data_IF_124502670683
#
_entry.id   IF_124502670683
#
_cell.length_a   1.000
_cell.length_b   1.000
_cell.length_c   1.000
_cell.angle_alpha   90.00
_cell.angle_beta   90.00
_cell.angle_gamma   90.00
#
_symmetry.space_group_name_H-M   'P 1'
#
loop_
_entity.id
_entity.type
_entity.pdbx_description
1 polymer ?
#
# COMPACT_ATOMS: atom_id res chain seq x y z
N UNK A 1 41.95 -7.23 1.31
CA UNK A 1 41.32 -8.19 2.20
C UNK A 1 42.24 -8.65 3.35
N UNK A 2 41.60 -7.72 4.06
CA UNK A 2 41.34 -7.86 5.99
C UNK A 2 40.30 -7.38 6.58
N UNK A 3 39.32 -7.64 6.73
CA UNK A 3 38.40 -6.63 7.48
C UNK A 3 38.56 -6.49 8.63
N UNK A 4 38.20 -5.27 9.15
CA UNK A 4 38.10 -4.60 10.59
C UNK A 4 36.76 -3.82 10.55
N UNK A 5 36.45 -4.72 11.09
CA UNK A 5 34.48 -4.43 11.30
C UNK A 5 34.41 -3.18 13.03
N UNK A 6 35.54 -2.57 12.98
CA UNK A 6 35.68 -1.68 13.98
C UNK A 6 34.87 0.13 13.06
N UNK A 7 33.96 0.09 14.55
CA UNK A 7 33.56 1.79 13.95
C UNK A 7 34.59 2.51 14.00
N UNK A 8 34.37 3.47 12.78
CA UNK A 8 35.76 4.26 13.02
C UNK A 8 35.40 5.75 13.84
N UNK A 9 36.80 5.62 14.20
CA UNK A 9 36.46 6.68 15.52
C UNK A 9 35.41 7.87 15.30
N UNK A 10 35.54 8.49 14.12
CA UNK A 10 34.37 9.67 13.67
C UNK A 10 32.86 8.77 13.69
N UNK A 11 32.41 7.66 13.45
CA UNK A 11 31.00 7.33 13.70
C UNK A 11 31.01 6.36 14.75
N UNK A 12 31.81 6.12 15.70
CA UNK A 12 31.65 6.47 17.01
C UNK A 12 31.36 6.94 17.98
N UNK A 13 31.80 8.19 17.67
CA UNK A 13 31.57 9.83 18.52
C UNK A 13 30.25 10.58 18.21
N UNK A 14 30.14 10.06 16.79
CA UNK A 14 28.76 10.21 16.14
C UNK A 14 27.42 9.35 17.31
N UNK A 15 28.01 7.68 17.44
CA UNK A 15 26.95 7.10 18.29
C UNK A 15 26.73 7.59 19.41
N UNK A 16 27.85 8.34 20.18
CA UNK A 16 27.56 8.72 21.53
C UNK A 16 27.26 9.86 21.49
N UNK A 17 27.31 10.88 20.75
CA UNK A 17 26.52 11.93 20.94
C UNK A 17 24.94 11.88 20.68
N UNK A 18 24.43 10.86 19.70
CA UNK A 18 22.87 10.50 19.60
C UNK A 18 22.58 9.62 21.17
N UNK A 19 23.68 9.54 21.91
CA UNK A 19 23.26 8.48 23.02
C UNK A 19 23.35 9.45 24.09
N UNK A 20 23.86 10.10 24.49
CA UNK A 20 24.14 11.58 24.76
C UNK A 20 23.06 12.51 24.71
N UNK A 21 22.45 12.82 23.29
CA UNK A 21 21.60 13.73 23.45
C UNK A 21 20.11 12.97 24.05
N UNK A 22 19.81 11.32 23.81
CA UNK A 22 18.60 11.00 24.31
C UNK A 22 18.57 10.62 25.75
N UNK A 23 20.00 11.08 26.02
CA UNK A 23 19.62 10.72 27.74
C UNK A 23 19.83 12.33 28.52
N UNK A 24 19.48 13.20 27.25
CA UNK A 24 19.59 14.60 27.71
C UNK A 24 20.16 15.42 28.23
N UNK A 25 21.84 14.96 27.82
CA UNK A 25 23.22 15.23 27.87
C UNK A 25 24.01 16.26 26.95
N UNK A 26 23.15 17.32 26.60
CA UNK A 26 22.94 18.25 24.99
C UNK A 26 24.99 18.49 24.71
N UNK A 27 25.46 18.74 26.64
CA UNK A 27 26.89 19.69 26.50
C UNK A 27 27.77 18.58 25.69
N UNK A 28 27.79 17.45 26.16
CA UNK A 28 28.71 16.44 26.03
C UNK A 28 28.07 15.61 24.70
N UNK A 29 27.08 15.85 23.74
CA UNK A 29 26.43 15.51 22.06
C UNK A 29 27.07 16.44 21.75
N UNK A 30 27.01 17.70 21.89
CA UNK A 30 27.79 18.96 21.41
C UNK A 30 28.75 18.56 20.81
N UNK A 31 29.92 18.54 22.40
CA UNK A 31 31.45 18.07 21.78
C UNK A 31 31.52 16.33 21.26
N UNK A 32 30.73 15.72 21.69
CA UNK A 32 30.99 14.77 20.49
C UNK A 32 30.65 14.82 18.81
N UNK A 33 29.76 15.69 18.55
CA UNK A 33 29.30 16.14 17.08
C UNK A 33 30.67 16.98 16.59
N UNK A 34 30.95 17.62 17.27
CA UNK A 34 32.39 18.50 16.82
C UNK A 34 33.29 17.69 16.47
N UNK A 35 33.88 16.96 17.62
CA UNK A 35 34.89 15.81 17.56
C UNK A 35 34.62 15.11 16.41
N UNK A 36 33.72 14.11 16.61
CA UNK A 36 33.50 13.46 15.36
C UNK A 36 33.64 14.09 13.52
N UNK A 37 32.90 15.66 13.81
CA UNK A 37 32.90 16.44 12.26
C UNK A 37 34.45 16.37 12.11
N UNK A 38 35.37 17.07 13.27
CA UNK A 38 36.57 17.62 12.99
C UNK A 38 38.12 16.45 12.37
N UNK A 39 37.03 15.16 13.49
CA UNK A 39 38.19 13.93 12.98
C UNK A 39 37.59 13.57 11.61
N UNK A 40 36.67 13.23 11.40
CA UNK A 40 35.79 12.87 9.95
C UNK A 40 36.48 13.54 8.45
N UNK A 41 36.85 15.52 8.87
CA UNK A 41 37.29 15.71 8.03
C UNK A 41 38.76 16.05 7.50
N UNK A 42 39.79 16.02 8.52
CA UNK A 42 40.98 15.16 8.78
C UNK A 42 40.95 13.65 7.84
N UNK A 43 40.58 13.04 8.45
CA UNK A 43 40.37 11.52 7.54
C UNK A 43 39.51 11.47 5.84
N UNK A 44 38.90 12.96 5.65
CA UNK A 44 38.26 12.83 4.16
C UNK A 44 36.95 12.00 4.31
N UNK A 45 36.55 11.49 5.41
CA UNK A 45 35.39 10.65 5.58
C UNK A 45 34.08 11.37 5.35
N UNK A 46 34.09 11.31 4.05
CA UNK A 46 32.58 12.53 3.51
C UNK A 46 31.34 11.85 4.25
N UNK A 47 31.12 9.98 4.33
CA UNK A 47 29.29 9.98 5.20
C UNK A 47 29.92 10.28 6.76
N UNK A 48 30.94 10.33 7.66
CA UNK A 48 31.08 10.54 8.69
C UNK A 48 31.07 12.05 8.82
N UNK A 49 31.16 12.90 8.22
CA UNK A 49 31.29 14.74 7.91
C UNK A 49 29.75 14.85 7.85
N UNK A 50 28.79 14.25 6.78
CA UNK A 50 27.62 14.11 6.44
C UNK A 50 26.55 14.16 8.01
N UNK A 51 26.67 12.55 8.56
CA UNK A 51 26.42 12.02 9.76
C UNK A 51 26.89 13.20 10.70
N UNK A 52 27.52 13.54 10.99
CA UNK A 52 27.99 14.63 12.10
C UNK A 52 27.37 15.74 12.15
N UNK A 53 27.30 16.52 11.05
CA UNK A 53 26.70 17.61 10.75
C UNK A 53 25.24 17.59 10.75
N UNK A 54 24.27 16.35 10.49
CA UNK A 54 23.37 15.93 11.01
C UNK A 54 22.80 16.04 12.14
N UNK A 55 23.54 15.32 13.43
CA UNK A 55 23.17 15.47 14.58
C UNK A 55 23.88 16.76 15.09
N UNK A 56 24.44 17.05 14.78
CA UNK A 56 24.98 19.08 15.37
C UNK A 56 23.67 19.71 14.93
N UNK A 57 23.37 19.74 14.00
CA UNK A 57 21.57 20.46 13.53
C UNK A 57 20.93 20.23 14.18
N UNK A 58 20.62 18.81 14.95
CA UNK A 58 19.56 18.30 15.84
C UNK A 58 19.72 18.76 16.84
N UNK A 59 20.58 18.87 17.00
CA UNK A 59 21.07 19.95 18.79
C UNK A 59 19.84 20.63 18.99
N UNK A 60 20.16 22.14 18.34
CA UNK A 60 18.94 23.11 18.37
C UNK A 60 17.33 23.23 18.21
N UNK A 61 16.55 23.52 18.75
CA UNK A 61 15.80 23.41 18.65
C UNK A 61 14.68 24.92 18.17
N UNK A 62 14.34 25.34 16.81
CA UNK A 62 14.40 24.26 16.09
C UNK A 62 15.65 23.94 15.54
N UNK A 63 16.16 22.76 14.96
CA UNK A 63 17.27 22.18 13.93
C UNK A 63 17.52 23.37 13.03
N UNK A 64 19.20 23.53 12.92
CA UNK A 64 19.78 24.17 11.84
C UNK A 64 19.60 24.09 10.85
N UNK A 65 18.57 24.79 10.06
CA UNK A 65 18.81 24.36 8.36
C UNK A 65 19.85 24.75 7.78
N UNK A 66 20.76 25.39 7.90
CA UNK A 66 21.92 25.61 7.31
C UNK A 66 22.74 24.39 7.33
N UNK A 67 23.10 23.75 8.56
CA UNK A 67 23.74 22.57 9.19
C UNK A 67 22.72 21.22 7.92
N UNK A 68 21.91 21.07 8.18
CA UNK A 68 21.19 19.80 8.01
C UNK A 68 21.09 20.22 6.31
N UNK A 69 20.62 21.31 5.51
CA UNK A 69 20.74 21.06 4.21
C UNK A 69 22.51 20.83 3.73
N UNK A 70 23.89 21.57 4.28
CA UNK A 70 24.76 20.88 3.89
C UNK A 70 24.72 18.81 3.72
N UNK A 71 24.39 18.67 5.00
CA UNK A 71 24.11 17.51 5.39
C UNK A 71 23.11 16.92 4.05
N UNK A 72 22.50 17.00 4.01
CA UNK A 72 21.28 16.83 2.89
C UNK A 72 22.26 17.18 1.19
N UNK A 73 22.69 17.87 0.83
CA UNK A 73 23.49 17.82 0.03
C UNK A 73 24.67 16.54 -0.34
N UNK A 74 25.74 16.53 0.88
CA UNK A 74 26.27 15.20 0.75
C UNK A 74 25.96 13.90 0.88
N UNK A 75 24.48 13.71 1.36
CA UNK A 75 23.88 12.60 1.09
C UNK A 75 23.77 12.08 0.02
N UNK A 76 23.30 13.29 -0.39
CA UNK A 76 22.78 12.91 -2.34
C UNK A 76 23.97 12.61 -3.10
N UNK A 77 25.10 13.69 -2.51
CA UNK A 77 26.28 13.16 -3.80
C UNK A 77 26.89 12.04 -3.84
N UNK A 78 26.85 11.29 -2.28
CA UNK A 78 27.20 9.82 -1.57
C UNK A 78 25.91 9.29 -2.91
N UNK A 79 25.14 9.78 -3.01
CA UNK A 79 23.90 8.35 -3.51
C UNK A 79 23.25 7.86 -2.50
N UNK A 80 23.58 8.15 -1.33
CA UNK A 80 22.68 7.84 0.00
C UNK A 80 21.33 7.92 -0.26
N UNK A 81 20.10 7.07 -0.42
CA UNK A 81 18.97 7.89 -0.26
C UNK A 81 17.94 8.32 1.54
N UNK A 82 18.84 6.84 2.18
CA UNK A 82 18.44 6.92 3.68
C UNK A 82 19.26 7.88 4.02
N UNK A 83 20.13 8.59 4.06
CA UNK A 83 20.73 9.62 4.67
C UNK A 83 20.30 10.84 4.56
N UNK A 84 20.28 11.06 3.08
CA UNK A 84 19.30 11.96 2.29
C UNK A 84 17.37 12.34 2.77
N UNK A 85 17.07 11.30 3.16
CA UNK A 85 15.57 10.95 3.73
C UNK A 85 15.63 11.36 5.23
N UNK A 86 16.69 11.41 5.80
CA UNK A 86 17.16 11.70 7.17
C UNK A 86 17.38 13.18 7.63
N UNK A 87 17.92 13.63 6.54
CA UNK A 87 18.16 15.24 6.43
C UNK A 87 16.95 16.04 6.28
N UNK A 88 16.34 15.77 5.44
CA UNK A 88 15.23 15.80 4.71
C UNK A 88 13.93 16.41 5.84
N UNK A 89 13.82 14.89 6.68
CA UNK A 89 12.99 14.86 7.62
C UNK A 89 13.60 15.77 8.62
N UNK A 90 14.46 16.13 9.34
CA UNK A 90 15.29 17.21 9.71
C UNK A 90 15.01 18.60 9.52
N UNK A 91 15.19 18.93 8.41
CA UNK A 91 14.68 20.35 8.06
C UNK A 91 13.01 19.70 7.77
N UNK A 92 12.45 19.05 7.86
CA UNK A 92 10.68 19.19 7.71
C UNK A 92 10.40 19.36 9.13
N UNK A 93 11.31 19.35 10.16
CA UNK A 93 10.64 19.73 11.49
C UNK A 93 10.48 20.88 11.96
N UNK A 94 11.91 21.91 11.20
CA UNK A 94 11.99 23.46 11.41
C UNK A 94 11.29 24.15 9.90
N UNK A 95 10.79 23.72 8.79
CA UNK A 95 9.77 24.20 8.00
C UNK A 95 8.06 24.43 8.34
N UNK A 96 7.59 25.01 7.16
CA UNK A 96 6.44 25.36 7.89
C UNK A 96 5.68 25.30 6.39
N UNK A 97 4.20 24.97 5.98
CA UNK A 97 3.73 24.82 4.94
C UNK A 97 3.95 24.32 3.58
N UNK A 98 3.72 24.81 2.42
CA UNK A 98 4.37 23.96 1.38
C UNK A 98 6.19 23.53 1.36
N UNK A 99 6.65 23.97 2.01
CA UNK A 99 8.40 23.74 2.31
C UNK A 99 8.32 22.30 3.29
N UNK A 100 7.62 22.36 4.15
CA UNK A 100 7.59 21.22 4.99
C UNK A 100 6.67 19.79 4.02
N UNK A 101 5.87 19.97 3.51
CA UNK A 101 5.20 19.20 2.85
C UNK A 101 6.12 18.79 1.46
N UNK A 102 7.13 19.60 0.88
CA UNK A 102 7.63 19.03 -0.08
C UNK A 102 9.46 18.14 0.41
N UNK A 103 9.66 18.20 1.72
CA UNK A 103 10.38 17.53 2.63
C UNK A 103 10.18 16.58 2.79
N UNK A 104 8.72 15.98 3.52
CA UNK A 104 8.27 15.07 3.71
C UNK A 104 7.83 14.00 2.53
N UNK A 105 7.46 14.38 1.78
CA UNK A 105 7.59 13.91 0.36
C UNK A 105 8.65 13.58 -0.32
N UNK A 106 9.75 14.37 -0.26
CA UNK A 106 10.93 13.73 -0.67
C UNK A 106 11.28 12.80 -0.28
N UNK A 107 11.53 12.68 1.42
CA UNK A 107 11.85 11.51 2.34
C UNK A 107 11.64 10.58 2.09
N UNK A 108 9.98 10.76 1.96
CA UNK A 108 8.77 9.66 1.75
C UNK A 108 9.72 8.97 0.62
N UNK A 109 9.34 9.43 -0.72
CA UNK A 109 9.57 8.79 -1.80
C UNK A 109 11.45 8.27 -2.20
N UNK A 110 12.50 8.65 -1.53
CA UNK A 110 14.04 8.29 -1.25
C UNK A 110 13.35 7.27 -0.23
N UNK A 111 12.58 6.72 0.42
CA UNK A 111 12.97 5.59 1.85
C UNK A 111 12.28 5.04 0.28
N UNK A 112 11.46 5.12 0.52
CA UNK A 112 10.26 3.81 -0.68
C UNK A 112 10.95 3.08 -2.08
N UNK A 113 11.45 4.20 -2.14
CA UNK A 113 13.07 3.96 -3.56
C UNK A 113 13.57 3.01 -3.01
N UNK A 114 14.54 3.26 -2.00
CA UNK A 114 15.39 2.69 -1.26
C UNK A 114 15.07 0.69 -0.45
N UNK A 115 14.03 0.80 -0.40
CA UNK A 115 13.39 -0.14 0.38
C UNK A 115 13.18 -0.20 1.73
N UNK A 116 13.10 0.83 2.53
CA UNK A 116 13.64 1.07 3.80
C UNK A 116 12.07 1.75 4.47
N UNK A 117 11.39 0.34 4.53
CA UNK A 117 9.88 0.26 4.34
C UNK A 117 9.58 0.71 6.24
N UNK A 118 10.32 0.12 6.77
CA UNK A 118 10.22 0.67 8.66
C UNK A 118 10.10 2.03 8.88
N UNK A 119 10.79 2.66 7.93
CA UNK A 119 10.85 4.21 8.48
C UNK A 119 9.49 4.93 7.75
N UNK A 120 9.00 4.23 6.96
CA UNK A 120 7.49 5.15 6.16
C UNK A 120 6.45 5.40 6.84
N UNK A 121 6.44 4.94 7.73
CA UNK A 121 5.08 5.16 9.39
C UNK A 121 5.37 5.99 9.79
N UNK A 122 6.82 7.02 9.92
CA UNK A 122 6.96 7.93 10.57
C UNK A 122 6.87 8.98 9.56
N UNK A 123 7.66 8.87 8.58
CA UNK A 123 7.17 9.96 7.57
C UNK A 123 6.39 10.33 7.39
N UNK A 124 4.85 8.65 7.13
CA UNK A 124 3.81 9.62 6.67
C UNK A 124 3.18 10.22 7.94
N UNK A 125 3.27 9.82 9.35
CA UNK A 125 3.30 10.35 10.50
C UNK A 125 3.30 12.10 10.48
N UNK A 126 4.71 12.54 10.01
CA UNK A 126 5.18 13.39 10.13
C UNK A 126 4.36 14.34 8.86
N UNK A 127 3.83 13.54 7.84
CA UNK A 127 2.86 13.96 6.67
C UNK A 127 1.65 14.43 7.11
N UNK A 128 0.63 13.47 7.40
CA UNK A 128 -0.32 13.56 8.37
C UNK A 128 -0.66 14.48 9.27
N UNK A 129 0.60 14.83 9.45
CA UNK A 129 0.68 16.01 11.23
C UNK A 129 0.63 17.15 10.20
N UNK A 130 1.73 17.07 9.53
CA UNK A 130 1.71 18.29 8.55
C UNK A 130 0.68 18.93 7.55
N UNK A 131 -0.26 19.23 8.44
CA UNK A 131 -1.61 20.17 7.11
C UNK A 131 -2.61 19.83 7.44
N UNK A 132 -2.83 18.64 8.33
CA UNK A 132 -4.29 18.33 8.40
C UNK A 132 -4.83 19.24 9.53
N UNK A 133 -6.19 20.09 8.69
CA UNK A 133 -7.33 20.73 9.65
C UNK A 133 -8.12 19.44 10.04
N UNK A 134 -8.70 18.96 11.42
CA UNK A 134 -9.18 18.19 11.71
C UNK A 134 -8.36 17.02 12.58
N UNK A 135 -9.30 15.87 12.47
CA UNK A 135 -8.87 14.66 13.44
C UNK A 135 -8.72 13.38 11.95
N UNK A 136 -7.50 13.04 12.06
CA UNK A 136 -7.13 11.42 11.49
C UNK A 136 -6.75 10.47 12.38
N UNK A 137 -7.00 9.35 11.72
CA UNK A 137 -6.96 8.21 12.30
C UNK A 137 -6.09 7.45 11.31
N UNK A 138 -5.20 6.53 12.21
CA UNK A 138 -4.44 5.32 11.22
C UNK A 138 -4.21 4.27 12.20
N UNK A 139 -5.02 3.05 11.07
CA UNK A 139 -4.51 1.79 11.80
C UNK A 139 -4.01 0.47 11.11
N UNK A 140 -3.56 1.26 9.66
CA UNK A 140 -2.45 0.33 9.27
C UNK A 140 -1.23 -0.15 9.48
N UNK A 141 -0.85 -0.39 10.33
CA UNK A 141 0.09 -1.00 11.08
C UNK A 141 0.09 -0.96 12.62
N UNK A 142 -0.95 0.03 13.57
CA UNK A 142 -0.85 0.29 14.20
C UNK A 142 -1.88 1.36 14.41
N UNK A 143 -2.35 1.48 15.66
CA UNK A 143 -3.45 2.65 16.14
C UNK A 143 -2.74 3.72 16.64
N UNK A 144 -3.23 5.28 15.95
CA UNK A 144 -2.98 6.48 16.56
C UNK A 144 -3.95 7.15 15.67
N UNK A 145 -3.95 8.17 16.48
CA UNK A 145 -4.86 9.92 16.19
C UNK A 145 -4.53 10.86 16.28
N UNK A 146 -4.41 11.48 15.12
CA UNK A 146 -3.53 12.41 15.23
C UNK A 146 -4.72 13.83 14.92
N UNK A 147 -5.03 14.96 15.79
CA UNK A 147 -5.76 16.21 15.94
C UNK A 147 -4.89 17.47 15.29
N UNK A 148 -5.88 18.39 14.73
CA UNK A 148 -4.86 19.10 14.19
C UNK A 148 -3.60 19.18 13.80
N UNK A 149 -2.97 18.14 13.49
CA UNK A 149 -1.50 17.89 13.57
C UNK A 149 -1.02 17.30 14.66
N UNK A 150 -1.42 17.07 15.96
CA UNK A 150 -1.24 17.25 16.53
C UNK A 150 -1.12 15.13 17.43
N UNK A 151 0.08 14.58 17.49
CA UNK A 151 -0.60 13.52 17.82
C UNK A 151 -1.05 13.31 19.57
N UNK A 152 -2.28 12.48 19.74
CA UNK A 152 -3.42 12.52 20.65
C UNK A 152 -2.61 11.15 20.97
N UNK A 153 -1.85 11.20 22.55
CA UNK A 153 -0.91 10.71 23.23
C UNK A 153 -1.77 9.42 23.99
N UNK A 154 -1.45 8.15 24.33
CA UNK A 154 -1.81 7.36 25.10
C UNK A 154 -2.49 7.65 26.48
N UNK A 155 -2.07 8.58 26.86
CA UNK A 155 -2.23 9.18 28.21
C UNK A 155 -3.90 10.42 28.39
N UNK A 156 -3.75 10.66 26.96
CA UNK A 156 -4.77 11.56 26.90
C UNK A 156 -6.02 11.19 26.98
N UNK A 157 -6.14 9.78 26.74
CA UNK A 157 -7.65 8.98 26.28
C UNK A 157 -8.01 8.43 27.74
N UNK A 158 -7.51 9.04 28.92
CA UNK A 158 -8.01 8.26 30.16
C UNK A 158 -8.32 6.92 30.21
N UNK A 159 -8.69 6.03 29.66
CA UNK A 159 -9.32 4.68 29.40
C UNK A 159 -8.91 4.46 27.97
N UNK A 160 -8.87 3.01 28.57
CA UNK A 160 -7.92 1.88 27.07
C UNK A 160 -9.46 1.34 26.62
N UNK A 161 -10.48 1.41 27.16
CA UNK A 161 -12.17 0.90 26.02
C UNK A 161 -12.47 1.60 25.42
N UNK A 162 -12.23 3.23 25.59
CA UNK A 162 -12.64 4.30 24.79
C UNK A 162 -11.38 4.03 23.85
N UNK A 163 -10.38 4.32 23.40
CA UNK A 163 -9.55 3.49 22.40
C UNK A 163 -9.82 2.37 21.82
N UNK A 164 -10.42 1.26 21.98
CA UNK A 164 -11.17 0.01 21.53
C UNK A 164 -12.43 0.57 21.14
N UNK A 165 -13.00 1.44 21.78
CA UNK A 165 -14.15 1.44 21.30
C UNK A 165 -14.21 2.15 20.03
N UNK A 166 -13.01 3.27 19.79
CA UNK A 166 -12.98 3.78 18.74
C UNK A 166 -12.71 2.74 17.70
N UNK A 167 -11.42 2.26 17.90
CA UNK A 167 -10.93 1.36 16.91
C UNK A 167 -11.84 0.26 16.54
N UNK A 168 -13.20 0.07 17.30
CA UNK A 168 -14.24 -0.68 16.64
C UNK A 168 -15.36 0.42 15.60
N UNK A 169 -15.45 1.42 16.21
CA UNK A 169 -15.86 1.68 14.70
C UNK A 169 -15.68 2.06 13.66
N UNK A 170 -14.11 2.62 13.85
CA UNK A 170 -13.04 2.32 12.72
C UNK A 170 -13.60 1.04 11.56
N UNK A 171 -12.94 -0.13 12.41
CA UNK A 171 -13.52 -1.55 11.73
C UNK A 171 -14.55 -1.55 10.88
N UNK A 172 -15.98 -1.25 11.85
CA UNK A 172 -16.97 -1.08 11.34
C UNK A 172 -17.24 -0.12 9.85
N UNK A 173 -16.05 0.64 9.69
CA UNK A 173 -16.13 1.52 8.19
C UNK A 173 -17.39 2.04 8.52
N UNK A 174 -17.80 2.70 8.78
CA UNK A 174 -18.99 3.98 9.15
C UNK A 174 -20.52 3.28 9.36
N UNK A 175 -20.76 1.87 9.58
CA UNK A 175 -21.56 1.45 9.51
C UNK A 175 -21.99 1.55 11.19
N UNK A 176 -23.29 1.61 11.81
CA UNK A 176 -24.19 1.70 12.42
C UNK A 176 -23.68 0.18 13.82
N UNK A 177 -23.31 0.59 14.90
CA UNK A 177 -22.56 -0.34 15.67
C UNK A 177 -23.68 -0.24 16.84
N UNK A 178 -24.39 -1.36 17.00
CA UNK A 178 -25.52 -1.57 18.05
C UNK A 178 -25.44 -1.58 19.58
N UNK A 179 -25.29 -0.76 20.70
CA UNK A 179 -24.73 -0.61 21.54
C UNK A 179 -24.30 -1.63 22.69
N UNK A 180 -25.43 -2.53 21.84
CA UNK A 180 -25.44 -3.81 22.91
C UNK A 180 -24.41 -4.98 22.61
N UNK A 181 -24.42 -4.88 20.83
CA UNK A 181 -23.28 -5.61 20.31
C UNK A 181 -21.74 -4.85 20.63
N UNK A 182 -21.72 -3.77 20.80
CA UNK A 182 -20.43 -2.84 21.07
C UNK A 182 -20.03 -3.54 22.66
N UNK A 183 -21.33 -3.37 23.45
CA UNK A 183 -21.46 -3.67 24.75
C UNK A 183 -20.28 -4.82 24.98
N UNK A 184 -21.02 -6.07 24.52
CA UNK A 184 -20.35 -7.16 24.39
C UNK A 184 -18.98 -7.67 24.02
N UNK A 185 -18.94 -7.02 22.20
CA UNK A 185 -17.31 -7.02 22.11
C UNK A 185 -16.20 -6.25 23.12
N UNK A 186 -16.40 -5.36 23.85
CA UNK A 186 -16.05 -4.55 24.67
C UNK A 186 -15.75 -4.94 26.25
N UNK A 187 -16.91 -5.97 26.53
CA UNK A 187 -16.73 -6.75 27.90
C UNK A 187 -17.74 -7.88 27.70
N UNK A 188 -16.84 -8.86 27.29
CA UNK A 188 -17.56 -10.09 27.10
C UNK A 188 -17.83 -10.82 28.12
N UNK A 189 -19.52 -11.07 28.47
CA UNK A 189 -19.43 -11.94 29.48
C UNK A 189 -20.30 -10.81 30.98
N UNK A 190 -20.56 -9.41 30.43
CA UNK A 190 -20.56 -8.42 31.86
C UNK A 190 -21.66 -7.70 31.04
N UNK A 191 -23.10 -8.14 31.25
CA UNK A 191 -24.00 -7.51 30.80
C UNK A 191 -25.05 -6.52 31.30
N UNK A 192 -24.71 -6.57 32.70
CA UNK A 192 -25.49 -5.80 33.58
C UNK A 192 -24.96 -4.24 33.76
N UNK A 193 -24.47 -3.56 33.20
CA UNK A 193 -24.12 -1.85 33.31
C UNK A 193 -23.82 -1.45 32.04
N UNK A 194 -23.97 -1.88 30.59
CA UNK A 194 -23.10 -1.72 29.47
C UNK A 194 -23.02 0.16 28.82
N UNK A 195 -24.68 -0.09 28.58
CA UNK A 195 -25.16 1.48 28.20
C UNK A 195 -24.54 2.71 28.96
N UNK A 196 -24.41 3.06 30.18
CA UNK A 196 -24.01 3.95 31.09
C UNK A 196 -22.72 4.00 30.62
N UNK A 197 -21.83 2.97 30.77
CA UNK A 197 -20.44 2.73 30.52
C UNK A 197 -20.04 3.07 29.04
N UNK A 198 -21.03 2.93 28.16
CA UNK A 198 -20.71 3.48 26.73
C UNK A 198 -20.88 4.82 26.57
N UNK A 199 -22.19 5.34 27.16
CA UNK A 199 -22.12 6.55 27.15
C UNK A 199 -20.79 7.61 27.91
N UNK A 200 -20.15 7.30 28.91
CA UNK A 200 -19.12 7.89 29.32
C UNK A 200 -18.01 7.47 28.32
N UNK A 201 -17.38 6.65 27.51
CA UNK A 201 -16.33 5.88 26.64
C UNK A 201 -16.76 6.98 25.38
N UNK A 202 -17.98 7.45 24.96
CA UNK A 202 -18.45 8.49 23.66
C UNK A 202 -18.18 9.49 24.60
N UNK A 203 -18.09 10.03 25.50
CA UNK A 203 -18.28 11.26 26.34
C UNK A 203 -16.69 11.44 26.02
N UNK A 204 -15.82 10.57 26.93
CA UNK A 204 -14.09 10.47 26.55
C UNK A 204 -13.80 10.71 25.21
N UNK A 205 -14.22 9.62 24.08
CA UNK A 205 -14.04 9.78 22.60
C UNK A 205 -14.22 11.52 22.17
N UNK A 206 -15.23 11.66 21.98
CA UNK A 206 -15.77 13.03 22.11
C UNK A 206 -14.99 14.22 22.62
N UNK A 207 -14.54 14.19 23.47
CA UNK A 207 -13.44 14.97 24.46
C UNK A 207 -12.14 15.21 23.86
N UNK A 208 -11.88 13.76 23.90
CA UNK A 208 -10.51 13.58 22.96
C UNK A 208 -10.09 14.06 21.72
N UNK A 209 -11.37 14.15 20.89
CA UNK A 209 -11.18 14.91 19.76
C UNK A 209 -11.67 16.25 19.38
N UNK A 210 -12.27 16.52 20.24
CA UNK A 210 -12.30 18.00 19.94
C UNK A 210 -12.92 18.36 21.59
N UNK A 211 -11.38 18.56 22.21
CA UNK A 211 -11.49 19.21 24.06
C UNK A 211 -12.07 20.15 24.04
N UNK A 212 -11.39 21.36 22.72
CA UNK A 212 -12.30 22.53 22.84
C UNK A 212 -14.02 22.63 22.42
N UNK A 213 -14.56 21.49 22.03
CA UNK A 213 -16.02 21.88 22.05
C UNK A 213 -16.47 22.88 20.84
N UNK A 214 -15.26 22.52 19.91
CA UNK A 214 -15.80 23.95 18.93
C UNK A 214 -16.66 23.15 18.24
N UNK A 215 -16.98 21.77 17.68
CA UNK A 215 -17.79 21.54 16.65
C UNK A 215 -18.97 20.49 17.77
N UNK A 216 -19.79 20.49 17.00
CA UNK A 216 -21.28 19.34 17.80
C UNK A 216 -20.49 18.29 18.05
N UNK A 217 -21.51 17.66 18.95
CA UNK A 217 -20.88 16.47 19.85
C UNK A 217 -20.70 15.25 19.11
N UNK A 218 -22.03 15.45 18.06
CA UNK A 218 -22.07 14.19 17.05
C UNK A 218 -21.24 14.23 15.60
N UNK A 219 -20.16 15.32 15.90
CA UNK A 219 -19.52 15.83 14.65
C UNK A 219 -18.54 14.34 13.77
N UNK A 220 -17.88 14.23 14.65
CA UNK A 220 -16.74 12.93 14.95
C UNK A 220 -17.42 11.58 15.06
N UNK A 221 -17.96 11.01 16.00
CA UNK A 221 -18.88 9.95 16.53
C UNK A 221 -20.18 10.39 16.76
N UNK A 222 -21.42 10.33 15.87
CA UNK A 222 -22.31 10.25 16.16
C UNK A 222 -23.12 8.88 17.07
N UNK A 223 -24.05 9.30 17.37
CA UNK A 223 -25.05 8.11 18.35
C UNK A 223 -26.43 8.88 18.30
N UNK A 224 -27.16 7.69 18.54
CA UNK A 224 -28.91 7.74 19.16
C UNK A 224 -29.15 7.03 20.15
N UNK A 225 -30.20 6.39 20.09
CA UNK A 225 -30.57 5.84 21.54
C UNK A 225 -30.18 4.55 21.03
N UNK A 226 -29.99 3.61 20.00
CA UNK A 226 -29.69 2.13 19.84
C UNK A 226 -28.48 1.72 19.60
N UNK A 227 -27.74 2.86 18.57
CA UNK A 227 -26.27 2.87 17.90
C UNK A 227 -25.65 3.71 17.96
N UNK A 228 -24.14 4.26 17.04
CA UNK A 228 -23.37 4.83 17.55
C UNK A 228 -22.04 4.45 16.06
N UNK A 229 -21.73 5.24 15.45
CA UNK A 229 -20.89 5.25 13.77
C UNK A 229 -20.06 6.39 14.58
N UNK A 230 -18.60 5.96 13.70
CA UNK A 230 -17.96 7.12 13.46
C UNK A 230 -18.37 8.17 12.09
N UNK A 231 -18.47 8.68 12.09
CA UNK A 231 -18.82 9.62 10.85
C UNK A 231 -17.67 10.05 9.89
N UNK A 232 -17.55 9.51 8.54
CA UNK A 232 -16.15 9.23 7.69
C UNK A 232 -16.01 10.63 7.15
N UNK A 233 -17.04 11.27 6.71
CA UNK A 233 -17.21 12.76 6.70
C UNK A 233 -16.05 13.54 7.03
N UNK A 234 -16.15 13.53 8.35
CA UNK A 234 -15.18 14.22 8.97
C UNK A 234 -13.97 13.58 9.69
N UNK A 235 -13.46 12.79 9.49
CA UNK A 235 -12.26 11.93 10.09
C UNK A 235 -12.20 10.84 8.96
N UNK A 236 -10.50 11.43 8.61
CA UNK A 236 -9.84 10.83 8.01
C UNK A 236 -9.26 9.76 8.40
N UNK A 237 -9.84 8.28 8.11
CA UNK A 237 -9.16 6.91 7.72
C UNK A 237 -8.02 6.17 7.09
N UNK A 238 -6.69 5.60 7.42
CA UNK A 238 -5.76 5.79 6.79
C UNK A 238 -6.69 4.12 5.75
N UNK A 239 -7.11 2.99 6.64
CA UNK A 239 -7.55 1.54 5.57
C UNK A 239 -8.65 2.54 4.62
N UNK A 240 -9.68 3.45 4.85
CA UNK A 240 -10.52 3.75 4.03
C UNK A 240 -10.02 4.36 2.85
N UNK A 241 -9.15 5.46 3.41
CA UNK A 241 -8.12 5.72 1.96
C UNK A 241 -7.68 4.95 1.60
N UNK A 242 -6.96 3.93 1.67
CA UNK A 242 -6.24 2.94 1.17
C UNK A 242 -6.92 1.99 0.09
N UNK A 243 -8.45 1.17 0.72
CA UNK A 243 -9.24 0.65 0.20
C UNK A 243 -9.77 1.43 -0.93
N UNK A 244 -10.18 2.81 -0.70
CA UNK A 244 -10.78 3.74 -1.90
C UNK A 244 -9.94 4.11 -2.90
N UNK A 245 -8.51 4.13 -2.96
CA UNK A 245 -7.33 4.32 -3.73
C UNK A 245 -7.33 2.82 -4.63
N UNK A 246 -7.25 2.26 -3.97
CA UNK A 246 -6.62 0.63 -4.55
C UNK A 246 -8.23 0.29 -5.33
N UNK A 247 -9.20 0.72 -4.59
CA UNK A 247 -11.05 0.27 -6.04
C UNK A 247 -10.46 1.45 -7.03
N UNK A 248 -10.53 2.23 -6.74
CA UNK A 248 -10.49 3.29 -7.69
C UNK A 248 -8.86 3.46 -9.14
N UNK A 249 -7.38 3.14 -8.43
CA UNK A 249 -6.90 2.68 -9.48
C UNK A 249 -6.91 1.38 -9.97
N UNK A 250 -7.35 0.30 -9.63
CA UNK A 250 -7.94 -0.36 -10.30
C UNK A 250 -9.28 -0.53 -11.42
N UNK A 251 -9.86 0.62 -11.28
CA UNK A 251 -11.03 1.29 -12.15
C UNK A 251 -10.44 2.02 -13.27
N UNK A 252 -9.33 2.83 -13.14
CA UNK A 252 -8.89 3.79 -14.06
C UNK A 252 -8.05 2.96 -14.85
N UNK A 253 -7.01 1.82 -14.11
CA UNK A 253 -6.13 0.93 -15.25
C UNK A 253 -6.67 0.77 -16.74
N UNK A 254 -8.33 0.86 -16.71
CA UNK A 254 -9.12 0.57 -18.09
C UNK A 254 -9.08 1.73 -18.94
N UNK A 255 -8.89 2.91 -18.13
CA UNK A 255 -9.22 3.75 -18.76
C UNK A 255 -8.13 5.33 -18.99
N UNK A 256 -7.10 4.90 -18.24
CA UNK A 256 -5.97 5.76 -17.90
C UNK A 256 -5.04 4.97 -17.04
N UNK A 257 -4.39 4.48 -17.92
CA UNK A 257 -3.34 3.62 -17.30
C UNK A 257 -2.11 4.21 -15.98
N UNK A 258 -1.83 5.48 -16.43
CA UNK A 258 -0.58 5.95 -15.90
C UNK A 258 -1.41 6.93 -14.40
N UNK A 259 -2.65 7.11 -14.40
CA UNK A 259 -3.28 7.57 -13.78
C UNK A 259 -3.96 6.51 -12.65
N UNK A 260 -4.15 5.20 -13.08
CA UNK A 260 -4.51 4.30 -11.99
C UNK A 260 -3.23 3.72 -11.54
N UNK A 261 -2.15 3.62 -12.37
CA UNK A 261 -1.14 3.27 -11.50
C UNK A 261 -0.84 4.09 -10.59
N UNK A 262 -0.63 5.30 -10.86
CA UNK A 262 -0.07 6.32 -9.71
C UNK A 262 -0.71 6.21 -7.91
N UNK A 263 -2.37 5.67 -8.74
CA UNK A 263 -3.04 5.58 -7.06
C UNK A 263 -3.55 4.62 -6.72
N UNK A 264 -2.74 2.88 -7.43
CA UNK A 264 -2.66 2.23 -7.34
C UNK A 264 -1.07 1.90 -5.74
N UNK A 265 -0.26 2.76 -6.32
CA UNK A 265 0.97 3.07 -6.02
C UNK A 265 0.91 3.92 -4.58
N UNK A 266 -0.04 4.68 -3.95
CA UNK A 266 -0.17 5.48 -3.53
C UNK A 266 -1.10 4.45 -2.04
N UNK A 267 -1.73 3.62 -3.14
CA UNK A 267 -2.67 2.94 -2.36
C UNK A 267 -2.04 1.82 -1.44
N UNK A 268 -1.12 1.12 -2.12
CA UNK A 268 0.34 0.19 -1.42
C UNK A 268 1.29 0.74 -0.24
N UNK A 269 0.87 1.96 -0.97
CA UNK A 269 2.11 2.67 -0.19
C UNK A 269 1.37 2.98 1.22
N UNK A 270 0.61 3.17 1.16
CA UNK A 270 0.27 3.45 3.01
C UNK A 270 -0.55 2.12 3.55
N UNK A 271 -0.56 0.96 2.64
CA UNK A 271 -0.58 0.02 3.83
C UNK A 271 0.63 -0.52 4.22
N UNK A 272 1.00 -0.20 5.98
CA UNK A 272 2.07 -0.55 6.60
C UNK A 272 2.20 -1.98 7.37
N UNK A 273 1.57 -2.29 7.60
CA UNK A 273 1.21 -3.50 8.31
C UNK A 273 -0.08 -3.56 8.80
N UNK A 274 -0.59 -4.82 9.21
CA UNK A 274 -2.10 -5.37 9.41
C UNK A 274 -2.79 -4.12 10.36
N UNK A 275 -4.56 -4.10 10.13
CA UNK A 275 -5.06 -2.92 11.03
C UNK A 275 -5.10 -3.53 12.35
N UNK A 276 -4.89 -2.43 13.37
CA UNK A 276 -4.51 -2.61 14.48
C UNK A 276 -3.72 -3.30 15.16
N UNK A 277 -2.30 -3.14 14.23
CA UNK A 277 -1.66 -4.65 14.83
C UNK A 277 -0.89 -4.57 15.93
N UNK A 278 -1.66 -3.41 16.74
CA UNK A 278 -0.90 -3.52 18.56
C UNK A 278 -2.03 -4.25 19.48
N UNK A 279 -3.16 -4.94 18.83
CA UNK A 279 -4.18 -5.77 18.83
C UNK A 279 -4.68 -6.76 18.21
N UNK A 280 -3.37 -7.71 18.45
CA UNK A 280 -3.79 -8.65 17.08
C UNK A 280 -4.87 -10.07 17.64
N UNK A 281 -4.93 -10.40 18.47
CA UNK A 281 -6.12 -11.24 19.07
C UNK A 281 -7.66 -10.85 19.26
N UNK A 282 -8.02 -9.32 18.92
CA UNK A 282 -9.43 -8.69 19.09
C UNK A 282 -10.01 -9.13 17.73
N UNK A 283 -10.99 -10.11 17.86
CA UNK A 283 -11.97 -10.70 16.80
C UNK A 283 -12.73 -9.85 16.14
N UNK A 284 -13.41 -8.54 16.61
CA UNK A 284 -14.19 -7.57 15.72
C UNK A 284 -13.06 -6.83 14.86
N UNK A 285 -11.74 -6.51 14.52
CA UNK A 285 -10.63 -6.44 13.64
C UNK A 285 -11.07 -7.45 12.88
N UNK A 286 -11.15 -8.45 13.10
CA UNK A 286 -10.40 -9.56 11.76
C UNK A 286 -10.93 -9.85 10.78
N UNK A 287 -12.34 -9.08 10.17
CA UNK A 287 -12.88 -9.11 8.96
C UNK A 287 -12.11 -8.03 8.07
N UNK A 288 -11.85 -6.60 8.88
CA UNK A 288 -11.35 -5.63 8.46
C UNK A 288 -9.57 -6.05 8.32
N UNK A 289 -8.80 -6.33 8.45
CA UNK A 289 -7.41 -7.15 8.65
C UNK A 289 -7.96 -7.95 7.40
N UNK A 290 -8.62 -8.91 7.49
CA UNK A 290 -8.43 -9.90 6.22
C UNK A 290 -8.83 -9.16 4.64
N UNK A 291 -9.63 -8.00 4.50
CA UNK A 291 -9.77 -7.43 3.62
C UNK A 291 -8.90 -6.53 3.08
N UNK A 292 -7.96 -5.69 4.18
CA UNK A 292 -6.57 -4.97 3.92
C UNK A 292 -5.47 -6.03 3.31
N UNK A 293 -5.33 -6.89 3.92
CA UNK A 293 -4.27 -8.03 3.34
C UNK A 293 -4.60 -8.32 2.20
N UNK A 294 -5.71 -8.85 1.97
CA UNK A 294 -6.51 -9.63 0.93
C UNK A 294 -6.18 -8.19 -0.47
N UNK A 295 -6.67 -6.75 -0.19
CA UNK A 295 -6.80 -5.94 -0.78
C UNK A 295 -5.09 -5.64 -1.31
N UNK A 296 -4.19 -5.65 -0.55
CA UNK A 296 -2.85 -5.11 -0.39
C UNK A 296 -2.16 -5.84 -1.08
N UNK A 297 -2.27 -7.47 -1.09
CA UNK A 297 -1.51 -8.46 -1.77
C UNK A 297 -2.21 -8.64 -3.58
N UNK A 298 -3.38 -8.32 -4.00
CA UNK A 298 -4.39 -7.92 -5.00
C UNK A 298 -3.28 -6.74 -5.78
N UNK A 299 -3.14 -5.13 -5.09
CA UNK A 299 -2.81 -4.05 -5.37
C UNK A 299 -1.02 -4.15 -5.93
N UNK A 300 -0.49 -5.20 -4.95
CA UNK A 300 1.46 -5.46 -5.01
C UNK A 300 1.05 -6.14 -5.88
N UNK A 301 0.74 -6.96 -6.27
CA UNK A 301 0.52 -8.13 -7.30
C UNK A 301 -0.09 -7.60 -8.54
N UNK A 302 -1.08 -6.55 -8.87
CA UNK A 302 -1.00 -5.73 -9.92
C UNK A 302 0.21 -5.08 -10.30
N UNK A 303 0.52 -4.69 -9.39
CA UNK A 303 1.72 -3.24 -9.72
C UNK A 303 3.23 -4.12 -10.06
N UNK A 304 3.49 -5.46 -9.68
CA UNK A 304 4.27 -6.36 -10.08
C UNK A 304 3.62 -6.97 -11.49
N UNK A 305 2.80 -7.05 -12.26
CA UNK A 305 2.72 -7.36 -13.21
C UNK A 305 2.54 -5.74 -14.19
N UNK A 306 2.22 -4.55 -14.01
CA UNK A 306 2.26 -3.74 -14.24
C UNK A 306 3.73 -3.38 -15.17
N UNK A 307 4.89 -3.25 -13.81
CA UNK A 307 6.22 -3.13 -13.66
C UNK A 307 6.91 -4.67 -14.97
N UNK A 308 6.50 -6.00 -15.00
CA UNK A 308 6.68 -6.79 -15.94
C UNK A 308 6.59 -6.16 -16.94
N UNK A 309 5.57 -5.78 -17.69
CA UNK A 309 5.12 -5.42 -18.66
C UNK A 309 5.83 -4.15 -19.00
N UNK A 310 6.59 -3.43 -18.35
CA UNK A 310 7.70 -2.41 -18.84
C UNK A 310 9.26 -2.87 -18.78
N UNK A 311 9.38 -4.14 -18.30
CA UNK A 311 10.82 -4.84 -18.13
C UNK A 311 11.05 -4.16 -16.88
N UNK A 312 10.41 -3.26 -15.99
CA UNK A 312 10.82 -3.30 -14.79
C UNK A 312 10.98 -4.03 -14.00
N UNK A 313 12.13 -5.09 -13.83
CA UNK A 313 12.00 -6.50 -12.54
C UNK A 313 12.17 -6.02 -11.43
N UNK A 314 13.42 -4.69 -11.69
CA UNK A 314 13.94 -4.27 -9.84
C UNK A 314 12.25 -3.94 -9.85
N UNK A 315 11.36 -3.48 -9.81
CA UNK A 315 10.22 -2.72 -9.37
C UNK A 315 9.39 -3.76 -9.10
N UNK A 316 8.99 -4.96 -10.39
CA UNK A 316 8.23 -5.96 -9.87
C UNK A 316 8.90 -6.90 -8.85
N UNK A 317 9.81 -7.39 -8.64
CA UNK A 317 10.46 -7.79 -7.22
C UNK A 317 10.16 -6.99 -5.89
N UNK A 318 10.29 -5.95 -6.11
CA UNK A 318 10.24 -5.03 -4.99
C UNK A 318 8.44 -5.15 -4.72
N UNK A 319 7.58 -5.20 -5.44
CA UNK A 319 6.02 -5.35 -5.22
C UNK A 319 6.35 -7.08 -4.86
N UNK A 320 6.56 -7.59 -5.63
CA UNK A 320 6.63 -9.35 -5.05
C UNK A 320 7.31 -9.53 -3.64
N UNK A 321 8.26 -9.06 -3.46
CA UNK A 321 8.91 -9.42 -1.71
C UNK A 321 7.78 -8.45 -0.90
N UNK A 322 7.21 -7.24 -0.60
CA UNK A 322 6.59 -7.04 0.02
C UNK A 322 4.55 -8.07 -0.19
N UNK A 323 4.45 -8.12 -1.11
CA UNK A 323 3.51 -9.51 -1.18
C UNK A 323 3.99 -10.63 -0.40
N UNK A 324 4.86 -11.13 -0.14
CA UNK A 324 6.03 -12.47 0.20
C UNK A 324 5.79 -11.77 2.30
N UNK A 325 5.68 -10.54 1.99
CA UNK A 325 6.27 -9.81 3.81
C UNK A 325 4.80 -10.09 4.55
N UNK A 326 3.61 -10.15 3.79
CA UNK A 326 2.03 -10.44 4.16
C UNK A 326 1.40 -11.41 4.29
N UNK A 327 1.97 -12.53 2.95
CA UNK A 327 1.94 -13.52 2.71
C UNK A 327 2.57 -14.42 2.40
N UNK A 328 3.70 -15.08 3.20
CA UNK A 328 4.90 -15.84 2.63
C UNK A 328 4.48 -17.11 2.20
N UNK A 329 3.28 -17.79 1.78
CA UNK A 329 3.21 -18.96 0.88
C UNK A 329 2.30 -18.27 -0.49
N UNK A 330 2.54 -17.06 -0.83
CA UNK A 330 1.78 -16.24 -1.83
C UNK A 330 3.16 -16.85 -3.10
N UNK A 331 2.13 -17.64 -3.99
CA UNK A 331 3.28 -19.16 -5.03
C UNK A 331 3.25 -17.67 -5.83
N UNK A 332 2.72 -17.05 -6.80
CA UNK A 332 2.81 -16.11 -7.88
C UNK A 332 3.91 -15.01 -7.82
N UNK A 333 3.97 -14.24 -6.20
CA UNK A 333 5.07 -13.53 -6.05
C UNK A 333 6.17 -14.03 -5.87
N UNK A 334 6.00 -15.31 -5.24
CA UNK A 334 7.46 -16.49 -5.24
C UNK A 334 8.05 -16.72 -6.60
N UNK A 335 7.34 -17.36 -7.74
CA UNK A 335 7.50 -17.43 -8.67
C UNK A 335 7.85 -16.68 -9.89
N UNK A 336 7.38 -15.19 -9.67
CA UNK A 336 7.77 -13.88 -10.06
C UNK A 336 9.02 -12.99 -9.90
N UNK A 337 9.45 -13.47 -8.16
CA UNK A 337 10.66 -13.17 -8.03
C UNK A 337 11.62 -14.33 -8.66
N UNK A 338 11.53 -15.08 -8.98
CA UNK A 338 12.63 -16.10 -9.58
C UNK A 338 12.25 -15.75 -10.76
N UNK A 339 11.56 -15.48 -11.59
CA UNK A 339 11.16 -15.27 -13.11
C UNK A 339 12.23 -14.01 -13.78
N UNK A 340 12.02 -12.76 -12.47
CA UNK A 340 12.45 -11.87 -12.45
C UNK A 340 14.03 -11.88 -12.50
N UNK A 341 14.78 -12.56 -11.63
CA UNK A 341 15.64 -12.53 -11.19
C UNK A 341 16.34 -13.00 -12.61
N UNK A 342 15.76 -14.08 -13.05
CA UNK A 342 16.49 -14.89 -14.47
C UNK A 342 16.73 -13.95 -15.39
N UNK A 343 15.25 -13.11 -15.67
CA UNK A 343 15.21 -12.09 -16.76
C UNK A 343 16.31 -11.01 -16.72
N UNK A 344 16.90 -11.33 -15.49
CA UNK A 344 18.21 -10.34 -15.17
C UNK A 344 19.17 -11.12 -15.35
N UNK A 345 19.71 -12.41 -15.65
CA UNK A 345 20.66 -13.24 -15.75
C UNK A 345 20.93 -13.51 -14.08
N UNK A 346 20.43 -12.91 -12.85
CA UNK A 346 20.84 -13.24 -11.88
C UNK A 346 20.56 -14.72 -11.15
N UNK A 347 20.65 -15.46 -11.97
CA UNK A 347 20.61 -17.17 -11.70
C UNK A 347 20.84 -17.92 -10.06
N UNK A 348 21.98 -17.08 -9.62
CA UNK A 348 22.16 -17.71 -8.25
C UNK A 348 21.63 -17.31 -7.18
N UNK A 349 20.81 -16.26 -7.13
CA UNK A 349 19.75 -15.86 -6.55
C UNK A 349 18.38 -16.50 -6.36
N UNK A 350 18.07 -16.40 -8.21
CA UNK A 350 17.14 -17.38 -8.35
C UNK A 350 16.87 -18.54 -7.85
N UNK A 351 17.72 -18.90 -8.03
CA UNK A 351 17.91 -20.39 -7.57
C UNK A 351 17.55 -20.35 -6.20
N UNK A 352 18.54 -19.67 -4.92
CA UNK A 352 17.94 -19.09 -4.00
C UNK A 352 16.65 -18.68 -3.13
N UNK A 353 16.05 -17.76 -4.09
CA UNK A 353 14.76 -17.90 -3.79
C UNK A 353 13.89 -18.75 -4.17
N UNK A 354 13.76 -19.71 -5.25
CA UNK A 354 13.39 -20.80 -5.81
C UNK A 354 13.00 -21.89 -4.16
N UNK A 355 14.53 -22.08 -3.75
CA UNK A 355 14.10 -23.31 -2.69
C UNK A 355 13.78 -22.52 -1.88
N UNK A 356 13.70 -21.08 -1.12
CA UNK A 356 12.82 -20.52 -0.11
C UNK A 356 11.56 -20.95 -0.30
N UNK A 357 11.17 -20.67 -1.28
CA UNK A 357 9.89 -21.04 -1.67
C UNK A 357 9.65 -22.63 -1.71
N UNK A 358 10.55 -23.27 -1.98
CA UNK A 358 10.08 -24.83 -1.56
C UNK A 358 10.30 -24.97 -0.36
N UNK A 359 10.52 -24.47 0.18
CA UNK A 359 10.49 -24.61 1.82
C UNK A 359 9.63 -24.17 2.41
N UNK A 360 9.02 -22.95 1.97
CA UNK A 360 7.76 -22.72 2.66
C UNK A 360 6.26 -23.05 1.76
N UNK A 361 6.27 -24.14 0.94
CA UNK A 361 5.32 -25.13 0.39
C UNK A 361 5.36 -26.47 1.46
N UNK A 362 6.62 -26.44 1.84
CA UNK A 362 7.05 -28.03 2.60
C UNK A 362 6.43 -27.96 4.07
N UNK A 363 6.27 -26.26 4.48
CA UNK A 363 5.74 -26.38 5.74
C UNK A 363 4.36 -26.41 5.61
N UNK A 364 3.38 -26.62 4.46
CA UNK A 364 2.12 -27.07 4.12
C UNK A 364 1.91 -28.04 3.80
N UNK A 365 2.87 -28.95 3.68
CA UNK A 365 2.64 -30.56 3.01
C UNK A 365 2.98 -30.37 1.38
N UNK A 366 2.98 -29.42 0.68
CA UNK A 366 2.45 -29.32 -0.57
C UNK A 366 3.55 -28.84 -1.24
N UNK A 367 3.35 -29.40 -2.67
CA UNK A 367 4.16 -30.25 -3.80
C UNK A 367 4.55 -28.26 -4.50
N UNK A 368 5.87 -27.90 -4.82
CA UNK A 368 6.48 -26.89 -5.32
C UNK A 368 6.00 -27.08 -7.28
N UNK A 369 5.39 -25.85 -7.27
CA UNK A 369 5.69 -26.02 -8.86
C UNK A 369 7.06 -26.26 -9.29
N UNK A 370 7.31 -26.17 -10.54
CA UNK A 370 8.66 -26.70 -11.28
C UNK A 370 9.18 -25.54 -11.57
N UNK A 371 10.31 -25.28 -11.18
CA UNK A 371 11.23 -24.42 -11.65
C UNK A 371 11.07 -23.65 -13.25
N UNK A 372 10.55 -22.20 -12.72
CA UNK A 372 10.32 -21.32 -14.12
C UNK A 372 11.23 -21.58 -15.48
N UNK A 373 11.45 -21.99 -16.49
CA UNK A 373 11.78 -21.69 -17.67
C UNK A 373 12.77 -20.35 -17.86
N UNK A 374 13.59 -19.76 -18.56
CA UNK A 374 14.03 -18.45 -18.87
C UNK A 374 12.91 -18.53 -19.63
N UNK A 375 12.22 -17.07 -19.98
CA UNK A 375 11.12 -16.21 -20.79
C UNK A 375 12.31 -16.82 -22.26
N UNK A 376 11.91 -17.18 -23.26
CA UNK A 376 12.13 -16.92 -25.24
C UNK A 376 11.70 -15.49 -24.77
N UNK A 377 13.21 -14.90 -24.46
CA UNK A 377 13.74 -13.40 -24.98
C UNK A 377 13.22 -13.33 -26.64
N UNK A 378 12.36 -11.57 -26.93
CA UNK A 378 12.20 -11.70 -27.84
C UNK A 378 12.84 -12.14 -29.38
N UNK A 379 12.30 -13.65 -30.02
CA UNK A 379 13.34 -14.28 -31.10
C UNK A 379 13.63 -13.03 -32.19
N UNK A 380 14.85 -13.06 -31.79
CA UNK A 380 15.75 -12.13 -32.82
C UNK A 380 15.37 -12.87 -34.43
N UNK A 381 14.82 -11.87 -35.37
CA UNK A 381 14.31 -12.97 -36.67
C UNK A 381 15.52 -13.11 -37.85
N UNK A 382 16.52 -13.87 -37.02
CA UNK A 382 17.71 -14.07 -38.26
C UNK A 382 18.39 -15.56 -37.52
N UNK A 383 17.55 -16.51 -37.79
CA UNK A 383 18.13 -17.73 -38.34
C UNK A 383 18.30 -17.47 -39.83
N UNK A 384 19.82 -17.28 -39.93
CA UNK A 384 19.88 -17.89 -40.69
C UNK A 384 20.13 -19.14 -41.55
N UNK A 385 19.07 -19.40 -42.73
CA UNK A 385 18.94 -21.33 -42.67
C UNK A 385 20.57 -21.40 -43.18
N UNK A 386 21.50 -22.20 -42.88
CA UNK A 386 22.24 -22.45 -43.25
C UNK A 386 21.44 -24.01 -44.25
N UNK A 387 21.69 -23.67 -45.34
CA UNK A 387 21.07 -24.56 -46.48
C UNK A 387 22.64 -25.44 -46.62
N UNK A 388 22.62 -26.58 -46.35
CA UNK A 388 23.47 -27.41 -46.73
C UNK A 388 23.55 -28.07 -48.33
N UNK A 389 24.49 -27.72 -49.20
CA UNK A 389 24.62 -28.07 -50.69
C UNK A 389 24.82 -29.91 -50.81
N UNK A 390 24.26 -30.33 -51.70
CA UNK A 390 23.72 -31.73 -51.95
C UNK A 390 25.13 -32.25 -53.02
N UNK A 391 25.43 -33.26 -52.37
CA UNK A 391 25.25 -34.29 -53.06
C UNK A 391 26.03 -35.76 -52.86
N UNK A 392 25.94 -37.11 -52.86
CA UNK A 392 25.79 -37.90 -53.74
C UNK A 392 25.33 -39.16 -53.23
N UNK A 393 24.21 -40.08 -53.98
CA UNK A 393 23.91 -41.05 -53.51
C UNK A 393 24.77 -42.99 -54.01
N UNK A 394 24.30 -43.90 -53.46
CA UNK A 394 23.94 -44.78 -54.27
C UNK A 394 23.00 -45.25 -54.23
N UNK A 395 21.19 -45.90 -54.87
CA UNK A 395 21.18 -47.40 -55.54
C UNK A 395 21.02 -48.25 -54.84
N UNK A 396 19.66 -48.84 -54.72
CA UNK A 396 18.92 -49.40 -56.14
C UNK A 396 17.27 -49.76 -55.81
N UNK A 397 16.32 -49.81 -56.90
CA UNK A 397 15.42 -50.33 -57.81
C UNK A 397 14.15 -50.48 -56.63
N UNK A 398 13.25 -50.23 -57.09
CA UNK A 398 11.56 -50.31 -57.48
C UNK A 398 11.17 -51.32 -57.31
N UNK A 399 9.82 -51.37 -56.50
CA UNK A 399 8.87 -52.19 -57.74
C UNK A 399 7.37 -51.55 -56.61
N UNK A 400 6.61 -51.07 -57.54
CA UNK A 400 5.10 -51.15 -57.84
C UNK A 400 4.32 -50.25 -56.99
N UNK A 401 2.92 -49.83 -56.96
CA UNK A 401 2.33 -49.22 -58.50
C UNK A 401 1.13 -48.42 -58.15
N UNK A 402 1.14 -47.69 -59.28
CA UNK A 402 -0.70 -46.41 -58.84
C UNK A 402 -1.64 -47.11 -59.30
N UNK A 403 -2.52 -46.47 -59.25
CA UNK A 403 -3.96 -46.21 -59.11
C UNK A 403 -4.03 -45.99 -61.04
N UNK A 404 -5.09 -47.08 -61.40
CA UNK A 404 -5.71 -46.28 -62.50
C UNK A 404 -7.70 -46.52 -62.21
N UNK A 405 -7.84 -45.14 -62.70
CA UNK A 405 -9.64 -44.54 -63.15
C UNK A 405 -9.77 -45.38 -64.56
N UNK A 406 -11.15 -45.68 -64.44
CA UNK A 406 -12.04 -44.36 -65.67
C UNK A 406 -13.05 -44.23 -65.38
N UNK A 407 -13.33 -43.58 -65.94
CA UNK A 407 -14.89 -42.59 -65.87
C UNK A 407 -15.68 -43.07 -66.16
N UNK A 408 -17.24 -42.90 -66.43
CA UNK A 408 -18.11 -42.76 -67.46
C UNK A 408 -19.51 -42.52 -66.83
N UNK A 409 -20.47 -41.26 -67.06
CA UNK A 409 -21.85 -41.03 -67.21
C UNK A 409 -22.96 -41.48 -66.69
N UNK A 410 -23.27 -40.25 -66.69
CA UNK A 410 -25.44 -40.39 -66.79
C UNK A 410 -26.21 -40.11 -65.97
N UNK A 411 -27.05 -38.92 -65.83
CA UNK A 411 -28.63 -38.50 -65.71
C UNK A 411 -29.14 -38.83 -64.59
N UNK A 412 -29.99 -38.35 -63.93
CA UNK A 412 -31.12 -36.83 -64.35
C UNK A 412 -32.05 -37.21 -63.49
N UNK A 413 -32.78 -36.30 -62.69
CA UNK A 413 -33.85 -35.87 -62.72
C UNK A 413 -34.92 -36.66 -61.52
N UNK A 414 -35.52 -35.85 -60.51
CA UNK A 414 -36.20 -35.49 -59.78
C UNK A 414 -37.49 -36.25 -59.02
N UNK A 415 -37.69 -36.01 -58.15
CA UNK A 415 -39.29 -35.94 -57.18
C UNK A 415 -39.95 -36.63 -56.48
N UNK A 416 -40.34 -36.39 -55.08
CA UNK A 416 -41.37 -36.64 -54.31
C UNK A 416 -40.80 -37.72 -53.25
N UNK A 417 -41.52 -37.52 -52.09
CA UNK A 417 -42.11 -38.33 -50.89
C UNK A 417 -41.02 -38.16 -49.60
N UNK A 418 -42.07 -37.99 -48.56
CA UNK A 418 -42.82 -37.78 -47.94
C UNK A 418 -42.83 -39.19 -47.06
N UNK A 419 -43.16 -38.44 -45.34
CA UNK A 419 -43.08 -39.55 -44.26
C UNK A 419 -41.93 -40.02 -43.31
N UNK A 420 -42.50 -39.29 -42.59
CA UNK A 420 -42.89 -39.06 -41.25
C UNK A 420 -42.13 -40.12 -40.18
N UNK A 421 -42.21 -39.02 -38.65
CA UNK A 421 -41.78 -39.43 -37.48
C UNK A 421 -40.88 -38.68 -36.41
N UNK A 422 -41.86 -37.18 -36.28
CA UNK A 422 -42.99 -37.53 -34.97
C UNK A 422 -42.42 -38.04 -33.32
N UNK A 423 -41.53 -37.02 -32.96
CA UNK A 423 -41.54 -36.47 -31.27
C UNK A 423 -41.07 -35.16 -30.94
N UNK A 424 -41.54 -34.29 -30.92
CA UNK A 424 -41.95 -33.11 -29.47
C UNK A 424 -41.20 -32.84 -28.67
N UNK A 425 -41.07 -31.54 -29.01
CA UNK A 425 -40.70 -30.39 -28.15
C UNK A 425 -42.48 -30.32 -27.02
N UNK A 426 -42.66 -29.83 -26.27
CA UNK A 426 -42.14 -28.23 -26.53
C UNK A 426 -41.48 -27.58 -24.87
N UNK A 427 -41.35 -26.11 -24.48
CA UNK A 427 -41.97 -25.22 -24.30
C UNK A 427 -40.75 -23.80 -24.22
N UNK A 428 -41.15 -23.27 -25.13
CA UNK A 428 -41.56 -21.73 -25.23
C UNK A 428 -41.82 -20.64 -24.29
N UNK A 429 -41.84 -19.68 -24.32
CA UNK A 429 -42.50 -18.69 -24.71
C UNK A 429 -42.09 -17.24 -22.82
N UNK A 430 -41.29 -16.59 -23.88
CA UNK A 430 -41.43 -14.90 -23.81
C UNK A 430 -43.01 -14.33 -24.44
N UNK A 431 -43.21 -13.47 -24.18
CA UNK A 431 -43.07 -11.78 -23.60
C UNK A 431 -43.38 -11.28 -22.88
N UNK A 432 -43.17 -9.86 -22.85
CA UNK A 432 -43.43 -8.33 -23.64
C UNK A 432 -44.18 -7.37 -22.27
N UNK A 433 -43.43 -6.42 -22.61
CA UNK A 433 -44.17 -4.85 -22.44
C UNK A 433 -44.68 -4.48 -21.30
N UNK A 434 -44.86 -3.29 -20.31
CA UNK A 434 -44.35 -2.10 -21.35
C UNK A 434 -44.81 -0.95 -20.15
N UNK A 435 -44.11 0.35 -19.89
CA UNK A 435 -44.36 1.61 -19.84
C UNK A 435 -44.37 2.32 -19.72
N UNK A 436 -44.66 3.99 -20.37
CA UNK A 436 -43.36 4.81 -20.34
C UNK A 436 -44.15 5.93 -18.81
N UNK A 437 -43.14 7.10 -18.81
CA UNK A 437 -43.11 8.24 -18.73
C UNK A 437 -43.74 8.46 -17.05
N UNK A 438 -42.79 9.42 -16.62
CA UNK A 438 -42.54 11.15 -16.42
C UNK A 438 -41.46 11.91 -15.94
N UNK A 439 -41.41 12.92 -16.56
CA UNK A 439 -41.07 13.94 -15.88
C UNK A 439 -41.37 15.03 -15.33
N UNK A 440 -41.30 15.63 -14.34
CA UNK A 440 -42.36 16.80 -13.61
C UNK A 440 -41.20 17.82 -13.23
N UNK A 441 -40.87 19.04 -14.19
CA UNK A 441 -40.31 19.95 -13.91
C UNK A 441 -41.70 20.36 -12.77
N UNK A 442 -41.31 21.47 -12.13
CA UNK A 442 -42.52 22.40 -11.34
C UNK A 442 -41.31 23.59 -10.66
N UNK A 443 -41.43 24.53 -11.21
CA UNK A 443 -40.74 26.08 -10.82
C UNK A 443 -41.93 26.87 -9.83
N UNK A 444 -41.68 27.65 -8.87
CA UNK A 444 -42.20 28.08 -8.46
C UNK A 444 -41.29 29.03 -7.28
N UNK A 445 -41.42 30.64 -6.99
CA UNK A 445 -41.89 31.28 -7.81
C UNK A 445 -40.99 32.62 -7.15
N UNK A 446 -40.38 33.81 -7.53
CA UNK A 446 -39.38 34.97 -6.29
C UNK A 446 -41.22 35.67 -6.13
N UNK A 447 -41.30 36.09 -4.59
CA UNK A 447 -42.26 37.26 -4.32
C UNK A 447 -41.01 38.22 -3.32
N UNK A 448 -40.52 39.39 -3.77
CA UNK A 448 -40.26 40.54 -3.24
C UNK A 448 -41.84 41.06 -2.87
N UNK A 449 -41.49 42.06 -1.23
CA UNK A 449 -42.42 42.64 -0.50
C UNK A 449 -41.83 42.96 0.87
N UNK A 450 -41.04 44.03 0.97
CA UNK A 450 -41.61 45.26 1.94
C UNK A 450 -42.14 44.63 3.41
N UNK A 451 -40.82 44.85 4.42
CA UNK A 451 -41.27 45.24 6.06
C UNK A 451 -40.05 46.07 6.39
N UNK A 452 -40.28 47.08 6.62
CA UNK A 452 -39.59 48.35 7.45
C UNK A 452 -39.16 47.97 9.29
N UNK A 453 -38.05 47.84 9.32
CA UNK A 453 -37.61 48.60 10.75
C UNK A 453 -38.80 49.22 11.29
N UNK A 454 -38.53 49.20 13.13
CA UNK A 454 -37.58 50.10 13.79
C UNK A 454 -36.98 49.35 14.81
N UNK A 455 -36.01 50.13 15.57
CA UNK A 455 -35.08 50.57 16.74
C UNK A 455 -35.72 50.36 17.66
N UNK A 456 -35.14 49.42 18.99
CA UNK A 456 -34.61 49.87 20.01
C UNK A 456 -33.38 49.17 20.77
#
# INVERSE_FOLDING_TARGET
MAASSAVSKPHALVAAALVARRTGDMATAEQHCRDALDRARTQQDRPAIAEALLELAALQVPPDASIAGEALRLWEDLGNPIGAARASLLLATGAEGPERQRLLATAERQLYDAGAWVHLPEVRRLRSAAGHHGVAISTLGGFRVVRDGVTVEVGDWGSRKARDLLKLLVARRGAPVVRDEAAELLWPGEPDRSSRRLSVLLSTIRNVLDPGKSVGADHYVAADHDSMWLVREHVEVDVEQFLGEAAEGRRLLATDGSRGERLLNAAAARYLGDFCADDPYVDWAAGVRQLARHTFVDTAGLLATLADGRQDHAEAIRHRLRVLDVDPFDEPAHLGVVASLIAQRRHGEARRAYRAYCDRLAELDLDAAPFPPPEPGPRSPTAFVHEPATTRPPVNKRVRNLVRTPSEHGGGCSADGDEEGSHQDPFDARPARGLRARRSTAAHRRVCGTGRRPAR
#
